data_IF_380094690327
#
_entry.id   IF_380094690327
#
_cell.length_a   1.000
_cell.length_b   1.000
_cell.length_c   1.000
_cell.angle_alpha   90.00
_cell.angle_beta   90.00
_cell.angle_gamma   90.00
#
_symmetry.space_group_name_H-M   'P 1'
#
loop_
_entity.id
_entity.type
_entity.pdbx_description
1 polymer ?
#
# COMPACT_ATOMS: atom_id res chain seq x y z
N UNK A 1 -8.78 -15.91 26.51
CA UNK A 1 -7.57 -15.49 26.18
C UNK A 1 -8.11 -14.06 26.80
N UNK A 2 -6.77 -13.49 27.62
CA UNK A 2 -6.87 -11.99 27.49
C UNK A 2 -6.07 -11.55 26.36
N UNK A 3 -6.69 -10.40 25.91
CA UNK A 3 -6.29 -9.62 24.42
C UNK A 3 -5.44 -8.72 25.19
N UNK A 4 -4.30 -8.72 24.45
CA UNK A 4 -3.33 -7.26 24.80
C UNK A 4 -3.99 -6.08 24.72
N UNK A 5 -4.19 -5.29 25.72
CA UNK A 5 -4.31 -3.86 25.65
C UNK A 5 -2.82 -3.05 25.71
N UNK A 6 -3.27 -2.13 24.44
CA UNK A 6 -2.11 -1.05 23.65
C UNK A 6 -2.39 -0.24 24.22
N UNK A 7 -1.04 0.62 24.74
CA UNK A 7 -1.13 1.71 26.02
C UNK A 7 -0.22 2.82 24.97
N UNK A 8 -0.61 3.67 24.62
CA UNK A 8 -0.08 5.14 23.81
C UNK A 8 0.26 6.30 24.42
N UNK A 9 0.99 6.46 25.50
CA UNK A 9 1.11 7.94 25.73
C UNK A 9 1.04 9.11 25.00
N UNK A 10 1.28 9.28 23.77
CA UNK A 10 1.16 10.41 22.78
C UNK A 10 1.24 9.63 21.58
N UNK A 11 -0.15 10.31 20.88
CA UNK A 11 -0.61 9.99 19.19
C UNK A 11 -0.87 10.93 18.67
N UNK A 12 0.31 11.42 17.46
CA UNK A 12 0.20 12.48 16.81
C UNK A 12 -0.01 12.14 15.06
N UNK A 13 -0.80 12.69 14.41
CA UNK A 13 -0.93 12.45 12.93
C UNK A 13 -1.02 13.33 12.17
N UNK A 14 0.04 13.92 11.74
CA UNK A 14 0.14 15.76 10.90
C UNK A 14 -1.20 15.54 9.56
N UNK A 15 -1.22 14.66 8.96
CA UNK A 15 -2.11 14.14 7.68
C UNK A 15 -3.08 13.05 7.47
N UNK A 16 -3.83 13.03 7.26
CA UNK A 16 -4.83 11.88 6.99
C UNK A 16 -6.32 12.20 5.89
N UNK A 17 -5.56 11.29 4.52
CA UNK A 17 -6.39 11.97 3.75
C UNK A 17 -6.43 10.46 2.48
N UNK A 18 -7.51 10.51 1.28
CA UNK A 18 -7.76 9.34 0.49
C UNK A 18 -8.15 8.37 1.28
N UNK A 19 -9.29 8.74 1.89
CA UNK A 19 -9.67 7.12 2.54
C UNK A 19 -9.08 6.66 3.20
N UNK A 20 -8.24 7.44 3.91
CA UNK A 20 -7.68 6.62 5.06
C UNK A 20 -8.53 6.45 6.50
N UNK A 21 -7.81 5.75 7.64
CA UNK A 21 -8.56 5.80 8.57
C UNK A 21 -7.89 5.67 9.70
N UNK A 22 -7.81 6.53 10.80
CA UNK A 22 -7.59 6.03 12.41
C UNK A 22 -8.15 5.11 13.26
N UNK A 23 -8.14 3.93 13.56
CA UNK A 23 -8.76 3.24 14.52
C UNK A 23 -8.08 2.96 15.98
N UNK A 24 -8.64 3.84 16.70
CA UNK A 24 -8.45 3.59 18.39
C UNK A 24 -9.55 2.77 19.16
N UNK A 25 -8.70 1.55 19.59
CA UNK A 25 -9.69 0.20 20.56
C UNK A 25 -9.58 -1.07 19.41
N UNK A 26 -10.68 -1.56 19.72
CA UNK A 26 -10.30 -3.36 19.39
C UNK A 26 -11.46 -3.64 17.92
N UNK A 27 -10.76 -4.13 17.02
CA UNK A 27 -11.58 -4.36 15.65
C UNK A 27 -11.58 -5.50 15.49
N UNK A 28 -12.65 -6.15 14.84
CA UNK A 28 -12.60 -7.93 14.00
C UNK A 28 -12.22 -7.25 12.94
N UNK A 29 -12.24 -6.86 11.89
CA UNK A 29 -11.95 -6.93 10.44
C UNK A 29 -11.69 -5.40 9.87
N UNK A 30 -10.69 -5.26 9.25
CA UNK A 30 -10.11 -4.25 8.99
C UNK A 30 -9.97 -4.59 7.37
N UNK A 31 -10.56 -3.83 6.31
CA UNK A 31 -10.41 -4.33 5.00
C UNK A 31 -10.37 -2.99 4.27
N UNK A 32 -9.13 -3.00 3.39
CA UNK A 32 -8.66 -1.80 3.13
C UNK A 32 -8.51 -2.13 1.55
N UNK A 33 -8.83 -1.47 0.54
CA UNK A 33 -8.21 -1.29 -0.44
C UNK A 33 -8.37 -0.18 -1.65
N UNK A 34 -7.01 0.05 -2.39
CA UNK A 34 -6.37 1.31 -3.20
C UNK A 34 -6.26 0.76 -4.83
N UNK A 35 -6.76 1.25 -5.42
CA UNK A 35 -6.30 1.69 -6.56
C UNK A 35 -5.74 2.96 -7.08
N UNK A 36 -4.40 2.73 -7.84
CA UNK A 36 -3.85 4.08 -8.44
C UNK A 36 -3.34 3.68 -9.74
N UNK A 37 -3.95 4.49 -10.83
CA UNK A 37 -3.05 4.90 -12.23
C UNK A 37 -2.28 6.07 -12.25
N UNK A 38 -0.83 6.23 -13.05
CA UNK A 38 -0.83 7.39 -12.91
C UNK A 38 -0.18 7.34 -14.83
N UNK A 39 -0.73 8.22 -15.50
CA UNK A 39 0.32 8.25 -17.20
C UNK A 39 1.02 9.41 -16.94
N UNK A 40 2.38 9.22 -17.31
CA UNK A 40 3.39 10.45 -17.02
C UNK A 40 3.95 10.89 -18.17
N UNK A 41 3.32 11.68 -19.15
CA UNK A 41 3.97 11.87 -21.01
C UNK A 41 4.64 13.22 -20.35
N UNK A 42 5.63 13.16 -21.47
CA UNK A 42 6.81 14.12 -21.82
C UNK A 42 6.20 14.89 -22.36
N UNK A 43 5.41 15.06 -23.23
CA UNK A 43 4.06 15.89 -24.21
C UNK A 43 2.78 16.22 -23.07
N UNK A 44 2.78 17.22 -22.58
CA UNK A 44 1.32 17.09 -21.69
C UNK A 44 0.17 17.01 -22.41
N UNK A 45 -0.50 15.94 -23.07
CA UNK A 45 -1.93 15.59 -24.10
C UNK A 45 -2.46 14.70 -23.10
N UNK A 46 -4.02 15.40 -22.81
CA UNK A 46 -4.83 14.92 -21.81
C UNK A 46 -6.06 13.86 -22.76
N UNK A 47 -6.65 12.88 -23.05
CA UNK A 47 -7.38 12.32 -23.45
C UNK A 47 -8.80 12.17 -22.86
N UNK A 48 -8.91 12.04 -21.29
CA UNK A 48 -10.21 11.88 -20.85
C UNK A 48 -10.64 10.57 -20.52
N UNK A 49 -9.88 9.39 -21.19
CA UNK A 49 -10.38 8.10 -20.78
C UNK A 49 -9.32 7.18 -20.61
N UNK A 50 -7.80 8.02 -19.97
CA UNK A 50 -7.00 7.37 -19.71
C UNK A 50 -6.97 6.25 -18.00
N UNK A 51 -8.24 6.58 -17.72
CA UNK A 51 -9.00 6.14 -16.15
C UNK A 51 -9.36 4.60 -16.66
N UNK A 52 -9.26 4.21 -17.02
CA UNK A 52 -10.17 2.60 -17.36
C UNK A 52 -8.90 1.60 -16.62
N UNK A 53 -9.35 1.12 -15.53
CA UNK A 53 -8.91 0.35 -15.10
C UNK A 53 -8.97 -1.40 -15.69
N UNK A 54 -9.77 -1.68 -16.12
CA UNK A 54 -10.56 -3.02 -16.92
C UNK A 54 -8.75 -2.76 -17.76
N UNK A 55 -8.63 -2.21 -18.36
CA UNK A 55 -7.72 -1.81 -19.54
C UNK A 55 -6.26 -2.79 -19.35
N UNK A 56 -6.13 -2.59 -17.99
CA UNK A 56 -4.41 -3.41 -17.70
C UNK A 56 -4.76 -4.39 -16.38
N UNK A 57 -3.86 -5.87 -16.89
CA UNK A 57 -3.93 -6.98 -16.40
C UNK A 57 -3.27 -6.39 -14.49
N UNK A 58 -2.92 -5.67 -14.58
CA UNK A 58 -2.37 -4.82 -13.18
C UNK A 58 -3.47 -5.04 -12.00
N UNK A 59 -4.84 -4.58 -12.60
CA UNK A 59 -6.03 -4.51 -11.90
C UNK A 59 -7.14 -5.09 -11.88
N UNK A 60 -7.03 -6.27 -12.89
CA UNK A 60 -7.61 -7.35 -13.27
C UNK A 60 -7.02 -9.15 -12.70
N UNK A 61 -5.92 -8.98 -12.89
CA UNK A 61 -5.12 -9.95 -12.37
C UNK A 61 -5.36 -10.47 -10.79
N UNK A 62 -6.41 -11.59 -10.50
CA UNK A 62 -6.11 -12.20 -9.06
C UNK A 62 -5.17 -12.36 -8.32
N UNK A 63 -4.97 -11.54 -7.20
CA UNK A 63 -3.82 -12.80 -6.09
C UNK A 63 -3.55 -13.68 -5.97
N UNK A 64 -2.14 -14.46 -6.27
CA UNK A 64 -2.25 -15.93 -5.88
C UNK A 64 -1.71 -15.77 -4.97
N UNK A 65 -2.70 -16.36 -3.80
CA UNK A 65 -2.25 -16.65 -2.78
C UNK A 65 -1.73 -18.46 -2.15
N UNK A 66 -0.81 -18.76 -1.60
CA UNK A 66 -0.22 -20.25 -1.49
C UNK A 66 -1.42 -21.25 -1.13
N UNK A 67 -2.22 -22.12 -1.63
CA UNK A 67 -2.43 -23.19 -0.97
C UNK A 67 -1.92 -23.46 0.14
N UNK A 68 -2.91 -23.25 1.76
CA UNK A 68 -2.56 -23.56 3.01
C UNK A 68 -3.12 -25.36 2.91
N UNK A 69 -2.07 -26.16 2.99
CA UNK A 69 -2.80 -27.63 3.20
C UNK A 69 -2.49 -28.22 4.08
N UNK A 70 -1.45 -27.41 5.14
CA UNK A 70 -1.12 -27.61 6.27
C UNK A 70 -2.17 -27.51 7.78
N UNK A 71 -2.16 -28.34 8.64
CA UNK A 71 -2.64 -28.13 9.73
C UNK A 71 -1.87 -27.17 10.96
N UNK A 72 -1.91 -26.40 10.95
CA UNK A 72 -1.18 -25.74 11.64
C UNK A 72 -1.97 -24.85 13.13
N UNK A 73 -1.11 -25.60 13.56
CA UNK A 73 -1.92 -24.81 15.62
C UNK A 73 -0.90 -24.05 15.81
N UNK A 74 -1.42 -22.81 16.36
CA UNK A 74 -0.32 -21.87 17.03
C UNK A 74 -1.10 -21.45 18.39
N UNK A 75 -0.64 -21.38 19.17
CA UNK A 75 -0.12 -20.72 20.75
C UNK A 75 0.56 -19.94 20.69
N UNK A 76 0.30 -18.63 20.99
CA UNK A 76 1.18 -17.25 21.75
C UNK A 76 0.69 -17.09 23.45
N UNK A 77 1.89 -17.43 23.66
CA UNK A 77 1.69 -17.11 25.18
C UNK A 77 2.38 -15.46 25.33
N UNK A 78 1.23 -14.52 25.85
CA UNK A 78 1.50 -13.15 26.25
C UNK A 78 1.82 -12.93 27.77
N UNK A 79 3.33 -12.70 27.85
CA UNK A 79 3.81 -12.57 29.04
C UNK A 79 3.31 -10.97 30.07
N UNK A 80 3.55 -10.11 29.28
CA UNK A 80 2.89 -9.41 29.29
C UNK A 80 1.83 -8.83 28.90
N UNK A 81 0.75 -8.32 29.50
CA UNK A 81 -0.42 -8.12 29.12
C UNK A 81 -0.78 -6.61 28.23
N UNK A 82 0.50 -6.02 28.26
CA UNK A 82 0.28 -4.42 27.75
C UNK A 82 1.53 -4.21 26.69
N UNK A 83 1.08 -3.80 25.77
CA UNK A 83 2.04 -3.04 24.56
C UNK A 83 2.12 -2.04 25.15
N UNK A 84 3.03 -1.51 25.56
CA UNK A 84 3.44 0.37 25.76
C UNK A 84 4.41 1.10 25.22
N UNK A 85 3.42 1.82 24.76
CA UNK A 85 4.36 2.70 23.38
C UNK A 85 4.30 4.49 24.00
N UNK A 86 6.00 4.95 24.02
CA UNK A 86 5.97 6.19 24.78
C UNK A 86 4.95 7.24 23.60
N UNK A 87 5.41 7.76 22.18
CA UNK A 87 4.92 8.40 21.34
C UNK A 87 4.98 7.75 20.23
N UNK A 88 3.55 8.06 19.56
CA UNK A 88 3.56 7.48 18.06
C UNK A 88 2.94 9.04 16.97
N UNK A 89 4.37 9.35 15.99
CA UNK A 89 4.27 10.16 14.98
C UNK A 89 3.77 10.25 13.52
N UNK A 90 3.22 10.82 12.89
CA UNK A 90 2.69 10.09 11.85
C UNK A 90 2.71 11.09 10.75
N UNK A 91 3.58 11.37 10.08
CA UNK A 91 3.31 12.42 8.97
C UNK A 91 2.06 12.67 8.00
N UNK A 92 1.88 11.14 7.48
CA UNK A 92 1.19 11.45 6.65
C UNK A 92 0.01 9.55 6.79
N UNK A 93 -1.69 9.71 6.30
CA UNK A 93 -1.71 8.23 5.82
C UNK A 93 -2.54 8.93 4.87
N UNK A 94 -2.50 7.54 4.00
CA UNK A 94 -2.83 7.83 2.34
C UNK A 94 -3.69 6.54 1.80
N UNK A 95 -4.71 6.64 0.69
CA UNK A 95 -4.84 5.51 -0.15
C UNK A 95 -5.10 4.32 0.52
N UNK A 96 -6.33 4.74 1.31
CA UNK A 96 -7.10 3.80 2.27
C UNK A 96 -6.63 2.60 3.30
N UNK A 97 -5.36 3.69 4.02
CA UNK A 97 -4.43 3.00 4.94
C UNK A 97 -5.09 2.83 6.05
N UNK A 98 -4.85 2.15 6.96
CA UNK A 98 -5.14 1.84 8.43
C UNK A 98 -4.44 2.27 9.52
N UNK A 99 -4.11 2.98 10.28
CA UNK A 99 -3.59 3.13 11.17
C UNK A 99 -4.17 2.77 12.40
N UNK A 100 -4.08 1.93 13.15
CA UNK A 100 -5.04 0.91 14.12
C UNK A 100 -4.18 0.56 15.49
N UNK A 101 -4.62 1.13 16.78
CA UNK A 101 -4.45 1.05 18.08
C UNK A 101 -4.91 0.48 18.81
N UNK A 102 -5.12 -1.23 18.96
CA UNK A 102 -5.88 -2.09 19.07
C UNK A 102 -5.57 -3.38 19.19
N UNK A 103 -6.41 -4.26 19.20
CA UNK A 103 -6.52 -5.83 18.96
C UNK A 103 -7.38 -5.86 17.32
N UNK A 104 -6.82 -6.70 16.30
CA UNK A 104 -7.62 -7.13 15.52
C UNK A 104 -7.95 -8.71 14.78
N UNK A 105 -8.39 -9.07 14.55
CA UNK A 105 -9.01 -10.24 14.64
C UNK A 105 -8.12 -10.55 12.96
N UNK A 106 -8.70 -10.32 12.18
CA UNK A 106 -8.53 -10.37 10.52
C UNK A 106 -8.18 -8.98 9.98
N UNK A 107 -7.16 -8.73 9.37
CA UNK A 107 -6.92 -8.07 8.40
C UNK A 107 -6.54 -8.37 7.22
N UNK A 108 -7.29 -7.90 5.58
CA UNK A 108 -7.04 -7.68 4.84
C UNK A 108 -7.00 -6.67 3.99
N UNK A 109 -5.70 -5.95 3.09
CA UNK A 109 -5.40 -5.06 2.86
C UNK A 109 -4.92 -5.64 0.93
N UNK A 110 -5.61 -4.66 0.38
CA UNK A 110 -5.27 -4.56 -1.49
C UNK A 110 -4.83 -3.48 -1.83
N UNK A 111 -3.09 -2.99 -2.20
CA UNK A 111 -2.92 -1.77 -3.14
C UNK A 111 -2.76 -2.74 -5.07
N UNK A 112 -3.16 -2.06 -5.61
CA UNK A 112 -2.74 -2.01 -7.25
C UNK A 112 -2.53 -1.01 -7.69
N UNK A 113 -1.16 -0.54 -7.82
CA UNK A 113 -0.40 0.64 -8.74
C UNK A 113 0.07 -0.14 -9.96
N UNK A 114 0.04 0.87 -11.15
CA UNK A 114 0.32 1.30 -12.39
C UNK A 114 0.69 2.40 -12.51
N UNK A 115 1.79 2.95 -12.52
CA UNK A 115 2.38 4.47 -13.49
C UNK A 115 3.07 3.42 -14.48
N UNK A 116 2.49 4.44 -16.09
CA UNK A 116 3.00 4.63 -17.23
C UNK A 116 3.48 5.61 -17.17
N UNK A 117 4.89 5.47 -18.25
CA UNK A 117 5.55 6.77 -18.30
C UNK A 117 5.40 6.59 -19.95
N UNK A 118 5.17 7.31 -21.07
CA UNK A 118 5.08 7.80 -22.39
C UNK A 118 6.37 8.49 -22.55
N UNK A 119 6.96 8.14 -23.45
CA UNK A 119 8.59 9.21 -24.15
C UNK A 119 8.23 9.08 -25.62
N UNK A 120 8.92 10.14 -25.71
CA UNK A 120 8.64 10.50 -27.41
C UNK A 120 9.60 9.32 -28.35
N UNK A 121 9.03 9.00 -29.59
CA UNK A 121 10.20 8.25 -30.02
C UNK A 121 11.72 9.26 -30.55
N UNK A 122 12.97 9.22 -29.74
CA UNK A 122 14.05 9.95 -30.40
C UNK A 122 14.23 9.63 -31.72
N UNK A 123 14.53 9.94 -32.35
CA UNK A 123 14.62 9.43 -33.81
C UNK A 123 16.01 9.92 -34.27
N UNK A 124 16.69 8.68 -33.65
CA UNK A 124 18.63 8.14 -33.66
C UNK A 124 18.28 8.34 -35.51
N UNK A 125 18.96 9.64 -35.98
CA UNK A 125 19.37 9.31 -37.85
C UNK A 125 20.28 7.81 -37.46
N UNK A 126 19.50 7.01 -38.36
CA UNK A 126 20.11 5.51 -38.68
C UNK A 126 21.59 5.97 -39.41
N UNK A 127 22.32 5.52 -38.66
CA UNK A 127 23.98 5.56 -38.49
C UNK A 127 25.23 5.94 -38.11
N UNK A 128 24.90 6.13 -36.52
CA UNK A 128 25.72 6.66 -35.17
C UNK A 128 25.54 5.54 -34.55
N UNK A 129 26.48 4.67 -34.45
CA UNK A 129 26.80 3.06 -33.43
C UNK A 129 27.82 4.36 -32.33
N UNK A 130 26.95 5.05 -31.33
CA UNK A 130 27.80 5.38 -30.65
C UNK A 130 27.82 4.17 -28.79
N UNK A 131 28.83 4.01 -28.83
CA UNK A 131 29.66 3.08 -27.84
C UNK A 131 29.60 4.01 -26.45
N UNK A 132 28.86 2.88 -25.84
CA UNK A 132 29.63 3.01 -24.00
C UNK A 132 28.99 4.71 -23.37
N UNK A 133 28.35 5.00 -22.06
CA UNK A 133 28.98 5.23 -20.98
C UNK A 133 27.84 4.42 -19.80
N UNK A 134 27.74 3.40 -19.09
CA UNK A 134 27.38 3.35 -17.88
C UNK A 134 28.02 3.83 -16.93
N UNK A 135 27.46 4.74 -16.62
CA UNK A 135 28.11 5.66 -15.22
C UNK A 135 26.56 4.78 -13.85
N UNK A 136 27.74 4.38 -12.87
CA UNK A 136 27.43 3.70 -11.49
C UNK A 136 26.26 4.49 -10.68
#
# INVERSE_FOLDING_TARGET
>A
MLSRTSIVDQFHVDTLIIGSVIEIGDSTFIQGFSRALAVHREVDTFFGNEGNFASYRAYTKPIPFPLIDEAITMQTVNLSPAIKVNSININGVSASSVVHIGSSQHIAMEARIKHIRQLQSRNFPEGQSEETQIYE
#
